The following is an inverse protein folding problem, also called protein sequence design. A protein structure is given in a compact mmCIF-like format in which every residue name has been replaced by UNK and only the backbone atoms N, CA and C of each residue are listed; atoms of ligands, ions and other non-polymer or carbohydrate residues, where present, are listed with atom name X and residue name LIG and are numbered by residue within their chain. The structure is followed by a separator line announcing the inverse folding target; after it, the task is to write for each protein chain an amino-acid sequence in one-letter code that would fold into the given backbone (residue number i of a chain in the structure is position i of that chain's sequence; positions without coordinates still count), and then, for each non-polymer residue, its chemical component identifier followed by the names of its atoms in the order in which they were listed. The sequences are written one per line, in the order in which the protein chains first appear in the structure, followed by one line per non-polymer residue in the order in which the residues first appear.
data_IF_847446474061
#
_entry.id   IF_847446474061
#
_cell.length_a   1.000
_cell.length_b   1.000
_cell.length_c   1.000
_cell.angle_alpha   90.00
_cell.angle_beta   90.00
_cell.angle_gamma   90.00
#
_symmetry.space_group_name_H-M   'P 1'
#
loop_
_entity.id
_entity.type
_entity.pdbx_description
1 polymer ?
#
# COMPACT_ATOMS: atom_id res chain seq x y z
N UNK A 1 -18.30 2.75 -34.77
CA UNK A 1 -17.09 2.87 -34.02
C UNK A 1 -18.12 3.20 -32.16
N UNK A 2 -19.21 3.10 -32.23
CA UNK A 2 -20.43 3.63 -31.14
C UNK A 2 -20.75 1.97 -29.84
N UNK A 3 -19.92 1.03 -30.29
CA UNK A 3 -20.03 -0.18 -29.92
C UNK A 3 -19.38 -0.21 -28.80
N UNK A 4 -17.91 0.31 -28.48
CA UNK A 4 -16.99 0.08 -27.73
C UNK A 4 -17.08 0.72 -26.32
N UNK A 5 -18.84 1.51 -26.61
CA UNK A 5 -18.77 2.55 -25.65
C UNK A 5 -19.75 2.19 -24.22
N UNK A 6 -20.79 0.29 -24.88
CA UNK A 6 -22.03 -0.26 -24.58
C UNK A 6 -21.14 -1.57 -23.70
N UNK A 7 -20.17 -1.66 -23.35
CA UNK A 7 -19.09 -2.77 -22.21
C UNK A 7 -19.84 -2.48 -21.29
N UNK A 8 -20.10 -3.38 -20.51
CA UNK A 8 -21.09 -3.36 -19.08
C UNK A 8 -19.93 -2.62 -17.58
N UNK A 9 -19.31 -1.76 -17.51
CA UNK A 9 -18.15 -0.93 -17.05
C UNK A 9 -18.85 -1.86 -15.85
N UNK A 10 -20.11 -2.29 -15.64
CA UNK A 10 -20.07 -2.71 -13.51
C UNK A 10 -19.51 -3.98 -13.86
N UNK A 11 -19.26 -4.84 -15.11
CA UNK A 11 -18.48 -5.96 -14.98
C UNK A 11 -17.56 -5.87 -14.76
N UNK A 12 -16.56 -5.08 -15.97
CA UNK A 12 -15.11 -4.57 -15.46
C UNK A 12 -15.03 -4.65 -13.83
N UNK A 13 -15.45 -3.37 -13.25
CA UNK A 13 -15.64 -2.66 -11.66
C UNK A 13 -15.33 -4.30 -10.94
N UNK A 14 -16.09 -5.23 -11.13
CA UNK A 14 -16.40 -6.39 -10.14
C UNK A 14 -15.11 -7.21 -10.90
N UNK A 15 -14.63 -7.47 -11.93
CA UNK A 15 -13.53 -8.26 -12.24
C UNK A 15 -12.52 -7.42 -11.97
N UNK A 16 -12.05 -6.49 -11.54
CA UNK A 16 -11.30 -5.78 -11.44
C UNK A 16 -10.82 -6.18 -9.98
N UNK A 17 -11.74 -6.07 -8.89
CA UNK A 17 -11.95 -6.32 -7.46
C UNK A 17 -11.98 -7.74 -6.98
N UNK A 18 -12.11 -8.78 -8.07
CA UNK A 18 -12.12 -10.09 -8.20
C UNK A 18 -10.47 -10.42 -8.48
N UNK A 19 -9.91 -9.82 -9.29
CA UNK A 19 -7.89 -9.73 -9.52
C UNK A 19 -7.49 -8.93 -8.59
N UNK A 20 -7.77 -7.95 -7.87
CA UNK A 20 -7.13 -7.52 -6.46
C UNK A 20 -7.36 -8.54 -5.78
N UNK A 21 -8.39 -9.19 -5.36
CA UNK A 21 -8.47 -9.98 -4.60
C UNK A 21 -7.62 -11.43 -4.62
N UNK A 22 -7.29 -11.91 -5.67
CA UNK A 22 -7.28 -12.97 -6.10
C UNK A 22 -5.79 -12.72 -5.67
N UNK A 23 -5.06 -11.47 -6.57
CA UNK A 23 -3.35 -11.01 -5.55
C UNK A 23 -3.32 -11.33 -4.51
N UNK A 24 -4.15 -10.44 -3.67
CA UNK A 24 -4.13 -10.32 -1.97
C UNK A 24 -3.64 -12.24 -1.81
N UNK A 25 -4.49 -12.85 -2.39
CA UNK A 25 -4.65 -14.67 -1.89
C UNK A 25 -3.20 -15.13 -2.66
N UNK A 26 -2.77 -14.64 -3.59
CA UNK A 26 -1.55 -15.68 -4.45
C UNK A 26 -0.21 -14.68 -3.46
N UNK A 27 0.07 -13.51 -2.50
CA UNK A 27 0.71 -12.80 -1.73
C UNK A 27 0.69 -13.75 -0.30
N UNK A 28 -0.51 -13.77 0.37
CA UNK A 28 -0.76 -14.25 1.30
C UNK A 28 0.11 -15.89 1.08
N UNK A 29 0.13 -16.41 0.13
CA UNK A 29 0.95 -18.13 0.07
C UNK A 29 2.33 -17.76 -0.46
N UNK A 30 2.65 -16.81 -0.43
CA UNK A 30 3.87 -16.25 -0.65
C UNK A 30 4.66 -16.47 -2.43
N UNK A 31 3.61 -16.58 -3.15
CA UNK A 31 3.42 -16.77 -4.88
C UNK A 31 3.16 -15.40 -5.10
N UNK A 32 4.61 -14.63 -5.09
CA UNK A 32 4.53 -12.92 -5.47
C UNK A 32 4.47 -12.78 -6.83
N UNK A 33 4.73 -13.47 -7.48
CA UNK A 33 4.98 -13.32 -9.53
C UNK A 33 3.21 -13.16 -9.56
N UNK A 34 2.35 -14.44 -9.31
CA UNK A 34 0.91 -14.63 -9.67
C UNK A 34 0.83 -13.37 -9.27
N UNK A 35 0.60 -12.79 -7.51
CA UNK A 35 0.16 -11.74 -6.92
C UNK A 35 0.01 -10.37 -8.27
N UNK A 36 1.39 -9.86 -8.54
CA UNK A 36 1.61 -9.09 -9.36
C UNK A 36 1.47 -9.33 -10.61
N UNK A 37 0.99 -10.33 -11.66
CA UNK A 37 0.15 -10.54 -12.79
C UNK A 37 -1.06 -9.97 -12.53
N UNK A 38 -1.84 -10.61 -10.93
CA UNK A 38 -3.43 -9.99 -10.69
C UNK A 38 -3.72 -8.97 -10.67
N UNK A 39 -2.63 -8.03 -9.93
CA UNK A 39 -2.50 -6.60 -9.31
C UNK A 39 -2.44 -6.14 -11.07
N UNK A 40 -1.34 -6.31 -11.63
CA UNK A 40 -1.18 -5.25 -12.72
C UNK A 40 -3.08 -5.64 -13.79
N UNK A 41 -3.26 -7.09 -13.77
CA UNK A 41 -4.80 -6.85 -14.56
C UNK A 41 -5.79 -6.13 -13.71
N UNK A 42 -5.74 -5.88 -12.50
CA UNK A 42 -6.70 -5.23 -11.58
C UNK A 42 -6.49 -3.64 -12.26
N UNK A 43 -5.21 -3.38 -11.97
CA UNK A 43 -4.88 -1.97 -12.32
C UNK A 43 -5.63 -1.52 -14.30
N UNK A 44 -5.73 -2.28 -15.13
CA UNK A 44 -5.62 -2.16 -16.21
C UNK A 44 -7.12 -1.57 -16.08
N UNK A 45 -8.24 -2.45 -15.61
CA UNK A 45 -9.60 -2.51 -15.68
C UNK A 45 -9.69 -1.47 -14.78
N UNK A 46 -8.93 -0.74 -13.35
CA UNK A 46 -9.80 -0.26 -12.87
C UNK A 46 -9.39 1.29 -13.00
N UNK A 47 -8.50 1.33 -14.08
CA UNK A 47 -8.16 2.47 -14.65
C UNK A 47 -9.23 2.64 -16.16
N UNK A 48 -9.75 1.66 -16.53
CA UNK A 48 -10.33 1.66 -17.46
C UNK A 48 -11.91 2.38 -17.35
N UNK A 49 -12.21 1.80 -16.08
CA UNK A 49 -14.03 2.31 -15.37
C UNK A 49 -13.24 3.32 -14.18
N UNK A 50 -12.00 4.20 -14.34
CA UNK A 50 -11.97 5.67 -13.68
C UNK A 50 -12.23 5.07 -12.67
N UNK A 51 -11.64 3.99 -11.63
CA UNK A 51 -12.01 3.93 -10.18
C UNK A 51 -10.21 4.35 -9.32
N UNK A 52 -10.59 5.18 -9.26
CA UNK A 52 -9.20 6.10 -8.70
C UNK A 52 -8.75 5.65 -7.72
N UNK A 53 -9.83 5.18 -6.87
CA UNK A 53 -9.38 4.67 -5.34
C UNK A 53 -8.91 3.44 -5.40
N UNK A 54 -9.39 2.21 -6.09
CA UNK A 54 -9.24 1.15 -6.72
C UNK A 54 -8.26 1.14 -7.11
N UNK A 55 -7.84 2.10 -8.05
CA UNK A 55 -6.06 2.04 -8.86
C UNK A 55 -4.96 2.42 -7.27
N UNK A 56 -5.33 3.23 -6.09
CA UNK A 56 -4.35 3.58 -4.63
C UNK A 56 -4.47 2.50 -4.49
N UNK A 57 -5.58 1.62 -3.98
CA UNK A 57 -5.69 0.38 -3.50
C UNK A 57 -4.51 -0.34 -4.04
N UNK A 58 -4.48 -1.05 -5.44
CA UNK A 58 -3.82 -1.83 -6.18
C UNK A 58 -2.31 -1.51 -5.64
N UNK A 59 -2.30 -0.13 -6.03
CA UNK A 59 -0.72 0.53 -5.56
C UNK A 59 -0.04 0.13 -4.68
N UNK A 60 -0.69 0.54 -3.22
CA UNK A 60 -0.45 -0.04 -2.36
C UNK A 60 -0.22 -1.51 -1.93
N UNK A 61 -1.06 -2.13 -2.78
CA UNK A 61 -1.13 -4.09 -2.50
C UNK A 61 0.14 -4.58 -3.25
N UNK A 62 0.88 -3.28 -4.49
CA UNK A 62 2.07 -4.10 -4.99
C UNK A 62 3.17 -3.41 -3.91
N UNK A 63 3.01 -2.12 -3.93
CA UNK A 63 4.29 -1.58 -2.91
C UNK A 63 4.25 -2.66 -1.68
N UNK A 64 3.20 -3.52 -1.12
CA UNK A 64 3.71 -4.32 0.10
C UNK A 64 4.14 -5.59 -0.44
N UNK A 65 3.72 -5.91 -2.10
CA UNK A 65 4.43 -7.61 -2.26
C UNK A 65 5.66 -7.11 -2.22
N UNK A 66 5.88 -6.04 -3.44
CA UNK A 66 7.53 -5.57 -4.02
C UNK A 66 8.28 -5.87 -2.13
N UNK A 67 8.14 -5.19 -1.06
CA UNK A 67 8.58 -5.27 0.18
C UNK A 67 9.04 -6.95 0.43
N UNK A 68 7.77 -7.32 0.38
CA UNK A 68 7.77 -8.69 0.95
C UNK A 68 8.97 -9.55 0.01
N UNK A 69 9.19 -9.31 -1.02
CA UNK A 69 10.24 -9.57 -2.18
C UNK A 69 11.92 -9.09 -1.43
N UNK A 70 11.69 -8.10 -0.97
CA UNK A 70 13.14 -7.21 -0.66
C UNK A 70 13.50 -6.51 -2.19
N UNK A 71 12.60 -6.18 -2.66
CA UNK A 71 12.32 -5.26 -4.05
C UNK A 71 11.49 -3.58 -3.30
N UNK A 72 13.05 -3.12 -2.91
CA UNK A 72 12.61 -1.99 -1.92
C UNK A 72 12.78 -0.85 -2.65
N UNK A 73 13.42 -0.89 -3.98
CA UNK A 73 13.31 0.37 -4.92
C UNK A 73 11.66 0.13 -5.77
N UNK A 74 11.06 -0.66 -6.14
CA UNK A 74 9.74 -0.84 -6.71
C UNK A 74 8.78 -0.65 -5.55
N UNK A 75 9.00 -1.13 -4.43
CA UNK A 75 8.11 -0.96 -2.95
C UNK A 75 7.87 0.37 -2.90
N UNK A 76 9.21 0.80 -2.82
CA UNK A 76 8.76 2.31 -2.37
C UNK A 76 8.25 3.59 -3.48
N UNK A 77 8.61 3.21 -4.87
CA UNK A 77 7.82 4.00 -6.30
C UNK A 77 6.13 3.52 -5.89
N UNK A 78 5.46 2.44 -5.37
CA UNK A 78 4.25 1.50 -5.90
C UNK A 78 3.86 2.77 -4.41
N UNK A 79 4.04 2.35 -3.21
CA UNK A 79 3.61 3.24 -2.27
C UNK A 79 3.63 4.71 -2.11
N UNK A 80 4.98 5.56 -2.85
CA UNK A 80 4.87 6.97 -3.19
C UNK A 80 3.44 7.32 -4.08
N UNK A 81 3.59 6.38 -5.16
CA UNK A 81 2.30 6.48 -6.25
C UNK A 81 0.85 6.10 -5.43
N UNK A 82 0.57 5.33 -4.45
CA UNK A 82 -0.63 5.17 -3.89
C UNK A 82 -0.32 6.22 -3.51
N UNK A 83 0.12 7.05 -2.44
CA UNK A 83 0.19 7.86 -0.94
C UNK A 83 -0.50 9.56 -2.07
N UNK A 84 0.53 9.57 -3.27
CA UNK A 84 -0.08 10.92 -4.09
C UNK A 84 -1.58 11.06 -4.23
N UNK A 85 -1.74 9.60 -4.90
CA UNK A 85 -3.63 9.24 -4.81
C UNK A 85 -4.56 9.81 -3.59
N UNK A 86 -3.86 8.76 -2.80
CA UNK A 86 -5.07 9.01 -1.55
C UNK A 86 -4.75 10.66 -0.75
N UNK A 87 -3.59 11.06 -1.01
CA UNK A 87 -3.74 12.68 -0.63
C UNK A 87 -4.18 13.78 -1.19
N UNK A 88 -4.73 13.22 -2.71
CA UNK A 88 -5.75 13.85 -3.77
C UNK A 88 -7.03 13.67 -3.73
N UNK A 89 -7.21 12.41 -3.00
CA UNK A 89 -8.54 11.64 -3.00
C UNK A 89 -9.34 12.42 -0.99
N UNK A 90 -7.81 12.84 -0.07
CA UNK A 90 -8.25 13.09 0.97
C UNK A 90 -8.74 11.89 1.64
N UNK A 91 -8.33 10.73 1.51
CA UNK A 91 -8.46 9.42 1.74
C UNK A 91 -7.06 8.87 3.01
N UNK A 92 -7.16 9.44 4.30
CA UNK A 92 -6.54 9.51 5.18
C UNK A 92 -6.28 7.72 5.79
N UNK A 93 -7.49 7.46 5.49
CA UNK A 93 -7.37 5.65 6.08
C UNK A 93 -6.27 4.88 4.69
N UNK A 94 -6.31 5.47 3.55
CA UNK A 94 -5.29 5.01 2.21
C UNK A 94 -3.72 5.59 2.62
N UNK A 95 -3.76 6.90 3.21
CA UNK A 95 -2.44 7.24 3.51
C UNK A 95 -1.83 6.71 4.50
N UNK A 96 -2.62 5.75 5.75
CA UNK A 96 -1.86 5.09 6.64
C UNK A 96 -1.44 4.21 6.70
N UNK A 97 -2.25 3.22 5.31
CA UNK A 97 -1.50 2.14 4.68
C UNK A 97 -0.68 2.21 4.10
N UNK A 98 -0.57 3.20 3.05
CA UNK A 98 0.96 3.58 2.36
C UNK A 98 2.03 4.31 2.81
N UNK A 99 1.87 4.80 4.24
CA UNK A 99 2.64 5.39 5.36
C UNK A 99 3.56 3.97 5.97
N UNK A 100 2.35 3.49 7.16
CA UNK A 100 2.95 2.04 7.13
C UNK A 100 3.78 1.46 6.36
N UNK A 101 3.59 0.90 4.88
CA UNK A 101 4.62 0.33 3.96
C UNK A 101 5.68 0.81 4.25
N UNK A 102 5.77 2.64 3.61
CA UNK A 102 6.93 3.49 3.84
C UNK A 102 7.64 3.21 4.81
N UNK A 103 7.03 3.14 6.30
CA UNK A 103 8.25 3.42 7.12
C UNK A 103 8.82 1.73 7.25
N UNK A 104 8.00 1.05 7.12
CA UNK A 104 9.40 -0.43 6.43
C UNK A 104 10.13 -0.38 5.88
N UNK A 105 9.81 0.35 4.96
CA UNK A 105 10.84 0.98 3.66
C UNK A 105 12.14 0.92 3.90
N UNK A 106 11.91 2.46 4.52
CA UNK A 106 12.86 3.30 5.31
C UNK A 106 13.73 2.28 6.01
N UNK A 107 13.16 1.51 6.81
CA UNK A 107 13.42 0.65 7.82
C UNK A 107 14.71 -0.38 7.41
N UNK A 108 14.26 -0.45 6.61
CA UNK A 108 15.23 -2.13 5.69
C UNK A 108 16.09 -1.14 4.99
N UNK A 109 15.90 0.27 4.81
CA UNK A 109 17.30 1.02 4.29
C UNK A 109 18.09 1.26 5.24
N UNK A 110 17.88 1.24 6.31
CA UNK A 110 18.75 1.95 7.89
C UNK A 110 18.48 3.06 8.18
N UNK A 111 17.29 3.70 7.22
CA UNK A 111 17.10 5.05 7.67
C UNK A 111 15.81 5.20 8.72
N UNK A 112 16.29 5.17 9.68
CA UNK A 112 15.76 5.07 10.86
C UNK A 112 15.29 6.48 11.81
N UNK A 113 15.74 7.30 10.71
CA UNK A 113 14.81 9.17 10.28
C UNK A 113 13.58 8.82 10.38
N UNK A 114 13.28 8.50 8.98
CA UNK A 114 12.27 8.82 8.20
C UNK A 114 10.85 7.21 8.49
N UNK A 115 12.07 6.55 9.09
CA UNK A 115 11.21 5.38 9.63
C UNK A 115 10.01 5.73 10.90
N UNK A 116 10.74 6.47 11.39
CA UNK A 116 10.24 6.76 12.88
C UNK A 116 8.76 8.10 12.78
N UNK A 117 9.78 9.17 11.92
CA UNK A 117 8.41 10.64 11.32
C UNK A 117 7.70 9.68 10.89
N UNK A 118 7.85 8.29 9.88
CA UNK A 118 6.43 7.95 8.95
C UNK A 118 5.64 6.95 9.99
N UNK A 119 6.93 6.85 10.44
CA UNK A 119 5.40 5.35 11.88
C UNK A 119 4.52 6.00 12.38
N UNK A 120 5.34 7.55 13.14
CA UNK A 120 4.61 8.51 13.90
C UNK A 120 2.98 9.14 13.15
N UNK A 121 3.07 9.22 11.76
CA UNK A 121 1.70 9.76 11.07
C UNK A 121 1.07 8.36 11.17
N UNK A 122 1.60 7.27 10.95
CA UNK A 122 0.41 6.36 11.00
C UNK A 122 -0.43 5.96 12.46
N UNK A 123 0.38 6.15 13.08
CA UNK A 123 0.19 5.85 14.91
C UNK A 123 -1.04 7.09 15.43
N UNK A 124 -0.99 8.42 14.57
CA UNK A 124 -1.96 9.31 14.35
C UNK A 124 -3.18 9.45 14.01
N UNK A 125 -2.98 8.35 12.89
CA UNK A 125 -4.22 7.88 12.16
C UNK A 125 -5.16 6.85 12.67
N UNK A 126 -4.47 6.08 13.40
CA UNK A 126 -4.85 4.71 14.12
C UNK A 126 -5.15 4.82 15.51
N UNK A 127 -4.97 6.32 15.91
CA UNK A 127 -5.56 6.31 17.13
C UNK A 127 -7.06 7.61 17.21
N UNK A 128 -6.66 8.03 15.64
CA UNK A 128 -8.42 8.81 15.16
C UNK A 128 -9.21 7.97 15.01
N UNK A 129 -8.68 7.12 14.64
CA UNK A 129 -9.89 6.18 13.78
C UNK A 129 -9.98 5.08 14.90
N UNK A 130 -9.42 4.56 15.73
CA UNK A 130 -9.52 3.64 16.73
C UNK A 130 -9.35 2.13 16.15
N UNK A 131 -8.10 2.23 15.01
CA UNK A 131 -7.75 1.15 14.15
C UNK A 131 -7.31 0.15 14.87
N UNK A 132 -7.69 -1.49 14.74
CA UNK A 132 -6.70 -2.20 15.62
C UNK A 132 -4.93 -2.77 15.73
N UNK A 133 -4.72 -1.54 14.97
CA UNK A 133 -3.06 -2.30 14.73
C UNK A 133 -2.30 -1.24 15.59
N UNK A 134 -2.93 -0.36 15.84
CA UNK A 134 -2.58 0.70 17.55
C UNK A 134 -1.71 0.71 17.52
N UNK A 135 -1.55 -1.16 18.78
CA UNK A 135 -0.53 -1.66 19.73
C UNK A 135 0.62 -2.18 19.07
N UNK A 136 0.54 -2.56 18.12
CA UNK A 136 1.40 -3.34 17.46
C UNK A 136 2.50 -2.19 16.63
N UNK A 137 1.49 -1.14 15.91
CA UNK A 137 2.67 0.13 15.31
C UNK A 137 2.92 0.95 16.19
N UNK A 138 2.32 0.96 17.78
CA UNK A 138 3.22 1.83 18.92
C UNK A 138 4.92 0.98 19.11
N UNK A 139 4.53 -0.49 19.27
CA UNK A 139 5.44 -0.94 19.65
C UNK A 139 6.53 -1.28 18.83
N UNK A 140 6.59 -0.94 17.51
CA UNK A 140 7.42 -0.51 16.11
C UNK A 140 8.13 0.56 16.38
N UNK A 141 7.20 1.69 16.93
CA UNK A 141 7.52 2.95 16.66
C UNK A 141 8.56 2.93 17.88
N UNK A 142 7.99 2.73 19.20
CA UNK A 142 9.19 2.60 20.29
C UNK A 142 10.62 2.21 20.07
N UNK A 143 10.41 0.66 19.58
CA UNK A 143 11.73 -0.02 19.01
C UNK A 143 12.53 0.89 18.07
N UNK A 144 11.67 1.22 16.83
CA UNK A 144 12.63 2.27 16.20
C UNK A 144 13.42 2.99 16.86
N UNK A 145 12.77 4.14 17.44
CA UNK A 145 13.08 5.26 18.51
C UNK A 145 14.54 4.49 19.47
N UNK A 146 14.60 3.44 20.29
CA UNK A 146 15.42 3.13 20.81
C UNK A 146 16.74 2.63 19.92
N UNK A 147 16.46 2.33 18.96
CA UNK A 147 17.36 1.77 17.98
C UNK A 147 17.94 3.06 17.29
N UNK A 148 17.34 4.28 16.73
CA UNK A 148 18.07 5.52 16.87
C UNK A 148 18.68 6.18 17.66
N UNK A 149 18.58 6.17 19.33
CA UNK A 149 19.01 6.68 20.32
C UNK A 149 20.34 5.38 20.63
N UNK A 150 20.21 4.62 20.51
CA UNK A 150 21.01 3.47 20.55
C UNK A 150 22.58 3.49 19.92
N UNK A 151 22.20 3.52 18.36
CA UNK A 151 23.49 3.72 17.55
C UNK A 151 24.59 5.17 17.91
N UNK A 152 24.03 5.32 19.20
CA UNK A 152 25.22 6.81 18.98
C UNK A 152 25.98 6.56 20.41
N UNK A 153 26.37 5.56 20.91
CA UNK A 153 26.80 5.15 22.13
C UNK A 153 28.04 3.82 21.97
#
# INVERSE_FOLDING_TARGET
EALDLLRPQGEDAAIAVLLSNLGLVYRGQGKYDQALSFFDQALILMKRVQDELGVAGVYNSLGKTYLMMGCLPEALSCCQTALAMYERLKDEKGMAGAWYHLAFIYEAQHDLDQAVKTMEKVVLIDIKYGLPKLAENRQYLEQWKMKQHGAGR
#
